data_IF_321351333013
#
_entry.id   IF_321351333013
#
_cell.length_a   1.000
_cell.length_b   1.000
_cell.length_c   1.000
_cell.angle_alpha   90.00
_cell.angle_beta   90.00
_cell.angle_gamma   90.00
#
_symmetry.space_group_name_H-M   'P 1'
#
loop_
_entity.id
_entity.type
_entity.pdbx_description
1 polymer ?
#
# COMPACT_ATOMS: atom_id res chain seq x y z
N UNK A 1 8.73 17.05 -8.81
CA UNK A 1 9.78 16.07 -8.29
C UNK A 1 9.07 15.73 -7.13
N UNK A 2 8.64 13.96 -7.39
CA UNK A 2 8.25 13.17 -6.27
C UNK A 2 9.18 12.82 -5.36
N UNK A 3 8.93 14.27 -4.24
CA UNK A 3 9.49 13.96 -2.89
C UNK A 3 9.10 12.09 -2.60
N UNK A 4 10.26 11.27 -2.44
CA UNK A 4 10.25 9.83 -1.95
C UNK A 4 9.78 9.99 -0.46
N UNK A 5 9.17 9.52 0.17
CA UNK A 5 9.08 9.11 1.51
C UNK A 5 9.62 7.75 1.52
N UNK A 6 10.92 8.07 2.79
CA UNK A 6 11.76 7.10 3.54
C UNK A 6 11.21 7.10 4.44
N UNK A 7 10.78 5.84 4.45
CA UNK A 7 9.97 4.55 5.73
C UNK A 7 11.35 3.80 6.55
N UNK A 8 11.01 3.84 7.61
CA UNK A 8 12.19 2.78 8.14
C UNK A 8 11.70 1.00 8.33
N UNK A 9 12.25 0.01 7.80
CA UNK A 9 11.94 -0.98 8.12
C UNK A 9 11.09 -1.03 8.87
N UNK A 10 10.24 -1.01 9.94
CA UNK A 10 9.32 -1.62 10.48
C UNK A 10 8.24 -0.91 9.97
N UNK A 11 7.94 0.32 10.14
CA UNK A 11 7.42 1.34 9.23
C UNK A 11 6.79 1.01 7.73
N UNK A 12 7.59 0.57 7.11
CA UNK A 12 7.42 -0.62 5.33
C UNK A 12 6.74 -1.58 5.85
N UNK A 13 7.24 -2.61 6.65
CA UNK A 13 6.65 -4.24 7.11
C UNK A 13 5.64 -3.58 7.51
N UNK A 14 4.78 -2.47 8.09
CA UNK A 14 3.47 -2.63 8.86
C UNK A 14 2.76 -1.89 7.50
N UNK A 15 2.87 -0.54 7.18
CA UNK A 15 1.97 -0.57 5.74
C UNK A 15 2.26 -1.48 5.26
N UNK A 16 3.10 -2.61 4.48
CA UNK A 16 2.69 -3.73 3.84
C UNK A 16 1.89 -4.72 4.41
N UNK A 17 1.62 -5.09 5.61
CA UNK A 17 0.73 -5.51 6.34
C UNK A 17 -0.79 -5.27 6.12
N UNK A 18 -0.83 -3.65 6.72
CA UNK A 18 -1.74 -3.33 6.41
C UNK A 18 -2.38 -3.12 4.88
N UNK A 19 -1.13 -2.73 4.16
CA UNK A 19 -2.03 -2.49 2.84
C UNK A 19 -2.53 -4.50 2.35
N UNK A 20 -2.01 -5.26 3.10
CA UNK A 20 -1.93 -6.72 2.36
C UNK A 20 -3.58 -7.39 2.96
N UNK A 21 -3.63 -6.62 4.28
CA UNK A 21 -5.18 -6.61 4.98
C UNK A 21 -6.47 -6.11 3.88
N UNK A 22 -7.63 -7.04 4.02
CA UNK A 22 -8.58 -6.94 2.82
C UNK A 22 -9.37 -5.75 3.97
N UNK A 23 -9.31 -5.44 5.19
CA UNK A 23 -10.42 -4.92 5.76
C UNK A 23 -9.90 -3.29 6.08
N UNK A 24 -8.36 -3.44 5.49
CA UNK A 24 -7.68 -1.57 5.81
C UNK A 24 -8.04 -0.94 4.60
N UNK A 25 -8.73 0.34 4.42
CA UNK A 25 -8.76 1.14 4.09
C UNK A 25 -7.41 2.21 3.91
N UNK A 26 -7.24 2.48 2.39
CA UNK A 26 -6.15 3.29 2.18
C UNK A 26 -5.98 4.66 3.11
N UNK A 27 -7.29 5.44 3.25
CA UNK A 27 -7.64 6.06 4.08
C UNK A 27 -6.94 5.62 5.70
N UNK A 28 -7.12 4.40 6.32
CA UNK A 28 -6.21 4.53 7.19
C UNK A 28 -4.91 4.70 7.45
N UNK A 29 -4.17 4.12 5.93
CA UNK A 29 -2.96 4.22 5.70
C UNK A 29 -2.37 5.53 5.23
N UNK A 30 -3.06 6.23 5.07
CA UNK A 30 -2.98 7.72 4.61
C UNK A 30 -3.32 8.30 5.72
N UNK A 31 -4.14 8.20 6.77
CA UNK A 31 -4.15 8.49 8.17
C UNK A 31 -2.72 8.73 9.03
N UNK A 32 -2.46 7.45 9.07
CA UNK A 32 -1.09 7.15 9.97
C UNK A 32 -0.33 7.12 9.39
N UNK A 33 0.29 7.11 8.28
CA UNK A 33 1.55 7.11 7.54
C UNK A 33 1.49 8.55 6.41
N UNK A 34 0.58 9.23 6.21
CA UNK A 34 0.11 10.14 4.94
C UNK A 34 0.90 9.66 3.84
N UNK A 35 0.67 8.68 3.87
CA UNK A 35 0.97 7.67 2.94
C UNK A 35 -0.58 7.49 1.77
N UNK A 36 -0.52 8.04 0.58
CA UNK A 36 -1.54 8.09 -0.10
C UNK A 36 -2.13 6.77 -0.83
N UNK A 37 -2.92 6.46 -1.42
CA UNK A 37 -3.36 5.29 -2.54
C UNK A 37 -2.40 5.16 -3.38
N UNK A 38 -1.83 5.65 -4.13
CA UNK A 38 -0.70 5.82 -5.33
C UNK A 38 0.34 5.61 -4.66
N UNK A 39 1.12 6.50 -3.38
CA UNK A 39 2.28 6.00 -3.05
C UNK A 39 2.35 4.77 -2.33
N UNK A 40 1.26 4.12 -2.20
CA UNK A 40 0.92 2.47 -1.86
C UNK A 40 0.98 1.62 -2.42
N UNK A 41 0.14 1.92 -2.86
CA UNK A 41 0.66 0.98 -4.60
C UNK A 41 2.18 0.54 -5.16
N UNK A 42 2.49 1.76 -5.41
CA UNK A 42 4.00 2.09 -5.68
C UNK A 42 4.66 1.76 -4.75
N UNK A 43 5.20 1.22 -3.70
CA UNK A 43 5.12 0.68 -2.12
C UNK A 43 5.07 -0.48 -2.68
N UNK A 44 4.05 -1.21 -2.27
CA UNK A 44 3.73 -2.73 -2.94
C UNK A 44 4.36 -2.89 -3.78
N UNK A 45 4.70 -2.52 -5.15
CA UNK A 45 5.15 -2.60 -6.55
C UNK A 45 6.44 -2.97 -6.07
N UNK A 46 6.55 -2.43 -5.43
CA UNK A 46 8.64 -2.10 -4.58
C UNK A 46 9.14 -3.39 -4.07
N UNK A 47 8.34 -3.22 -2.73
CA UNK A 47 8.51 -4.62 -1.78
C UNK A 47 7.53 -6.15 -2.25
N UNK A 48 6.74 -6.17 -3.09
CA UNK A 48 6.41 -7.52 -3.55
C UNK A 48 7.30 -8.25 -4.48
N UNK A 49 7.25 -9.31 -4.69
CA UNK A 49 7.34 -9.95 -5.59
C UNK A 49 6.22 -10.03 -6.79
N UNK A 50 6.19 -9.47 -7.60
CA UNK A 50 5.84 -9.46 -9.37
C UNK A 50 4.10 -10.22 -9.51
N UNK A 51 4.15 -11.59 -8.91
CA UNK A 51 3.15 -12.18 -8.52
C UNK A 51 2.35 -12.37 -7.45
N UNK A 52 2.86 -12.13 -6.47
CA UNK A 52 2.55 -11.54 -4.85
C UNK A 52 1.35 -10.05 -5.33
N UNK A 53 2.03 -9.11 -6.00
CA UNK A 53 1.61 -7.68 -6.59
C UNK A 53 0.20 -8.03 -7.22
N UNK A 54 0.23 -8.76 -8.60
CA UNK A 54 -0.84 -9.21 -9.19
C UNK A 54 -1.86 -10.03 -8.32
N UNK A 55 -1.98 -10.57 -7.46
CA UNK A 55 -2.82 -11.07 -6.84
C UNK A 55 -3.73 -10.02 -5.40
N UNK A 56 -2.19 -9.30 -4.98
CA UNK A 56 -3.29 -8.32 -4.00
C UNK A 56 -4.10 -7.21 -5.28
N UNK A 57 -3.13 -7.02 -5.96
CA UNK A 57 -3.93 -5.40 -6.74
C UNK A 57 -5.15 -6.16 -7.62
N UNK A 58 -5.24 -7.60 -7.84
CA UNK A 58 -6.80 -8.11 -8.28
C UNK A 58 -7.76 -7.85 -6.80
N UNK A 59 -7.67 -7.69 -5.95
CA UNK A 59 -8.20 -8.15 -4.64
C UNK A 59 -8.77 -6.74 -4.80
N UNK A 60 -7.78 -5.49 -4.55
CA UNK A 60 -7.82 -3.89 -3.95
C UNK A 60 -8.70 -3.47 -5.07
N UNK A 61 -8.52 -3.89 -6.39
CA UNK A 61 -8.55 -2.74 -7.59
C UNK A 61 -10.23 -3.25 -7.72
N UNK A 62 -10.76 -4.46 -6.98
CA UNK A 62 -12.35 -4.79 -7.60
C UNK A 62 -13.18 -3.90 -6.54
N UNK A 63 -12.57 -3.29 -5.48
CA UNK A 63 -13.19 -2.12 -4.89
C UNK A 63 -13.74 -0.85 -5.51
N UNK A 64 -14.91 -0.93 -5.35
CA UNK A 64 -15.79 0.40 -6.30
C UNK A 64 -15.26 1.42 -4.89
N UNK A 65 -14.45 2.06 -4.73
CA UNK A 65 -14.54 3.32 -4.46
C UNK A 65 -15.67 4.18 -5.32
N UNK A 66 -16.74 4.20 -3.92
CA UNK A 66 -17.88 4.82 -4.62
C UNK A 66 -17.73 6.31 -3.64
#
# INVERSE_FOLDING_TARGET
MQLTKTFNQIDTDRIIEMAWEDRTPFEAIDFQFNLKEQETIELMRRELKPQSFKRWRKRVQGRSTK
#
